data_IF_043397121483
#
_entry.id   IF_043397121483
#
_cell.length_a   1.000
_cell.length_b   1.000
_cell.length_c   1.000
_cell.angle_alpha   90.00
_cell.angle_beta   90.00
_cell.angle_gamma   90.00
#
_symmetry.space_group_name_H-M   'P 1'
#
loop_
_entity.id
_entity.type
_entity.pdbx_description
1 polymer ?
#
# COMPACT_ATOMS: atom_id res chain seq x y z
N UNK A 1 16.38 8.13 -22.90
CA UNK A 1 15.77 7.81 -22.11
C UNK A 1 17.07 6.86 -21.30
N UNK A 2 17.36 6.78 -20.14
CA UNK A 2 18.19 6.13 -19.44
C UNK A 2 17.75 5.52 -18.26
N UNK A 3 17.78 4.36 -17.85
CA UNK A 3 17.43 3.81 -16.59
C UNK A 3 17.83 3.25 -15.73
N UNK A 4 17.51 3.59 -14.38
CA UNK A 4 18.42 3.58 -13.06
C UNK A 4 16.92 2.22 -12.78
N UNK A 5 17.15 1.53 -12.38
CA UNK A 5 16.55 -0.31 -12.26
C UNK A 5 16.62 -0.68 -10.90
N UNK A 6 16.13 -0.45 -10.03
CA UNK A 6 16.03 -0.85 -8.43
C UNK A 6 15.34 -2.09 -8.06
N UNK A 7 15.86 -2.93 -8.07
CA UNK A 7 15.30 -4.00 -8.10
C UNK A 7 15.49 -5.39 -6.84
N UNK A 8 14.37 -5.63 -6.34
CA UNK A 8 14.26 -6.58 -5.47
C UNK A 8 13.82 -8.06 -5.54
N UNK A 9 15.04 -8.80 -5.31
CA UNK A 9 15.11 -10.51 -5.99
C UNK A 9 13.69 -10.72 -5.51
N UNK A 10 14.21 -10.92 -4.10
CA UNK A 10 13.10 -11.68 -3.24
C UNK A 10 12.02 -11.72 -2.98
N UNK A 11 11.24 -10.24 -3.86
CA UNK A 11 10.08 -10.01 -3.77
C UNK A 11 8.94 -11.40 -4.30
N UNK A 12 7.81 -11.12 -3.94
CA UNK A 12 6.49 -12.11 -4.56
C UNK A 12 7.49 -13.90 -4.73
N UNK A 13 8.00 -14.14 -3.44
CA UNK A 13 8.64 -15.40 -3.56
C UNK A 13 9.88 -15.74 -4.44
N UNK A 14 10.59 -15.19 -5.02
CA UNK A 14 11.34 -14.40 -6.13
C UNK A 14 10.73 -14.21 -7.20
N UNK A 15 9.76 -14.15 -7.61
CA UNK A 15 8.99 -13.01 -8.57
C UNK A 15 9.71 -12.15 -9.10
N UNK A 16 10.10 -11.26 -8.09
CA UNK A 16 11.16 -10.29 -8.29
C UNK A 16 12.45 -10.62 -9.34
N UNK A 17 12.95 -11.36 -8.98
CA UNK A 17 14.41 -11.74 -9.77
C UNK A 17 14.30 -12.22 -11.38
N UNK A 18 12.94 -12.92 -11.75
CA UNK A 18 12.25 -13.46 -12.26
C UNK A 18 12.19 -12.07 -13.29
N UNK A 19 11.14 -10.92 -13.05
CA UNK A 19 11.13 -9.45 -13.72
C UNK A 19 12.17 -9.23 -13.81
N UNK A 20 13.19 -9.05 -12.91
CA UNK A 20 14.59 -8.22 -13.28
C UNK A 20 15.02 -8.84 -14.32
N UNK A 21 15.39 -10.19 -14.46
CA UNK A 21 15.84 -10.94 -15.59
C UNK A 21 15.23 -10.28 -17.12
N UNK A 22 14.07 -10.48 -17.11
CA UNK A 22 13.02 -10.05 -18.01
C UNK A 22 13.28 -8.64 -18.63
N UNK A 23 13.19 -7.77 -17.22
CA UNK A 23 13.50 -6.35 -18.18
C UNK A 23 14.38 -5.85 -18.57
N UNK A 24 15.97 -6.60 -17.80
CA UNK A 24 17.39 -6.74 -18.37
C UNK A 24 17.41 -7.18 -19.86
N UNK A 25 16.90 -8.21 -20.43
CA UNK A 25 16.82 -8.75 -21.51
C UNK A 25 16.33 -8.19 -22.43
N UNK A 26 14.71 -7.25 -22.17
CA UNK A 26 14.12 -6.04 -23.00
C UNK A 26 15.16 -5.30 -23.24
N UNK A 27 15.37 -4.64 -22.39
CA UNK A 27 16.67 -3.66 -22.63
C UNK A 27 18.01 -3.28 -23.69
N UNK A 28 18.58 -4.92 -22.86
CA UNK A 28 19.85 -5.11 -24.10
C UNK A 28 18.87 -5.72 -25.97
N UNK A 29 18.05 -6.20 -25.54
CA UNK A 29 17.06 -6.78 -26.82
C UNK A 29 17.14 -5.22 -27.59
N UNK A 30 16.54 -4.11 -27.10
CA UNK A 30 16.05 -2.89 -27.70
C UNK A 30 17.17 -2.07 -27.68
N UNK A 31 18.45 -2.25 -27.38
CA UNK A 31 19.03 -1.25 -27.03
C UNK A 31 19.32 0.21 -25.79
N UNK A 32 18.14 0.06 -24.73
CA UNK A 32 17.90 0.97 -23.89
C UNK A 32 19.29 0.61 -23.19
N UNK A 33 19.40 2.31 -22.83
CA UNK A 33 20.61 2.13 -21.57
C UNK A 33 20.68 2.24 -19.88
N UNK A 34 20.38 1.03 -19.50
CA UNK A 34 20.14 1.20 -17.97
C UNK A 34 21.29 0.62 -17.69
N UNK A 35 21.20 1.07 -16.13
CA UNK A 35 22.03 0.39 -14.66
C UNK A 35 20.74 -0.01 -13.61
N UNK A 36 21.32 -1.15 -13.27
CA UNK A 36 20.75 -2.18 -12.25
C UNK A 36 21.82 -2.47 -11.26
N UNK A 37 20.68 -2.46 -9.99
CA UNK A 37 21.19 -2.08 -8.63
C UNK A 37 19.67 -3.23 -7.88
N UNK A 38 20.30 -4.28 -7.39
CA UNK A 38 19.82 -4.83 -6.56
C UNK A 38 20.22 -5.27 -4.81
N UNK A 39 19.00 -5.20 -4.08
CA UNK A 39 18.72 -5.41 -2.97
C UNK A 39 19.21 -6.56 -2.45
N UNK A 40 19.88 -6.96 -1.73
CA UNK A 40 20.39 -7.61 -0.91
C UNK A 40 19.54 -8.42 0.29
N UNK A 41 19.28 -7.51 1.26
CA UNK A 41 18.40 -7.59 2.48
C UNK A 41 17.38 -6.44 2.30
N UNK A 42 16.10 -6.79 2.91
CA UNK A 42 14.88 -6.20 3.07
C UNK A 42 15.73 -4.55 3.80
N UNK A 43 15.12 -3.13 3.51
CA UNK A 43 15.29 -2.35 3.84
C UNK A 43 16.68 -1.50 3.31
N UNK A 44 17.03 -2.27 2.18
CA UNK A 44 18.76 -1.80 1.80
C UNK A 44 18.36 -0.84 0.28
N UNK A 45 16.94 -0.60 0.26
CA UNK A 45 16.72 0.63 -0.90
C UNK A 45 17.11 1.63 -1.03
N UNK A 46 16.87 2.62 0.42
CA UNK A 46 17.36 3.64 0.32
C UNK A 46 18.59 3.98 0.22
N UNK A 47 19.35 2.66 0.46
CA UNK A 47 20.80 2.97 0.86
C UNK A 47 21.68 3.13 -0.59
N UNK A 48 20.99 2.00 -1.71
CA UNK A 48 21.37 1.85 -2.60
C UNK A 48 21.03 3.01 -3.72
N UNK A 49 19.79 3.66 -3.09
CA UNK A 49 19.31 5.02 -4.11
C UNK A 49 21.11 6.58 -3.46
N UNK A 50 20.24 6.54 -2.44
CA UNK A 50 21.59 7.02 -1.77
C UNK A 50 22.85 7.21 -2.91
N UNK A 51 23.84 5.96 -2.73
CA UNK A 51 24.73 5.73 -3.69
C UNK A 51 24.75 5.86 -5.18
N UNK A 52 23.79 5.67 -5.54
CA UNK A 52 23.48 5.62 -6.77
C UNK A 52 22.81 6.79 -7.71
N UNK A 53 21.95 7.70 -6.95
CA UNK A 53 21.05 8.20 -7.67
C UNK A 53 22.16 9.87 -8.00
N UNK A 54 23.33 10.21 -7.36
CA UNK A 54 23.89 11.08 -7.39
C UNK A 54 24.61 11.44 -8.81
N UNK A 55 24.58 9.92 -9.79
CA UNK A 55 24.79 9.48 -10.86
C UNK A 55 23.93 9.82 -11.97
N UNK A 56 22.95 10.15 -11.67
CA UNK A 56 21.31 11.10 -12.31
C UNK A 56 21.86 11.89 -13.48
N UNK A 57 21.09 11.91 -14.65
CA UNK A 57 20.94 13.16 -15.02
C UNK A 57 19.47 13.37 -15.66
N UNK A 58 19.21 14.61 -16.48
CA UNK A 58 17.84 15.07 -16.65
C UNK A 58 17.10 13.87 -17.76
N UNK A 59 17.68 13.07 -18.27
CA UNK A 59 16.94 11.82 -18.70
C UNK A 59 17.13 10.50 -18.01
N UNK A 60 17.34 10.81 -17.05
CA UNK A 60 17.28 9.63 -15.82
C UNK A 60 15.35 9.19 -15.76
N UNK A 61 15.03 7.78 -15.79
CA UNK A 61 13.99 7.56 -15.76
C UNK A 61 14.16 6.59 -14.19
N UNK A 62 13.31 6.27 -13.19
CA UNK A 62 13.56 5.64 -12.00
C UNK A 62 12.61 4.65 -12.16
N UNK A 63 13.02 3.12 -12.35
CA UNK A 63 12.14 1.66 -12.53
C UNK A 63 12.40 1.29 -11.15
N UNK A 64 11.39 0.87 -10.05
CA UNK A 64 11.40 0.24 -8.98
C UNK A 64 10.64 -1.55 -9.80
N UNK A 65 11.27 -2.66 -9.24
CA UNK A 65 10.73 -4.00 -9.75
C UNK A 65 10.94 -4.42 -8.58
N UNK A 66 9.62 -4.94 -8.02
CA UNK A 66 9.64 -5.35 -6.66
C UNK A 66 7.96 -5.31 -6.17
N UNK A 67 7.74 -5.10 -4.91
CA UNK A 67 5.98 -5.62 -4.33
C UNK A 67 5.64 -3.88 -4.00
N UNK A 68 4.75 -3.50 -3.69
CA UNK A 68 4.10 -2.50 -3.06
C UNK A 68 4.90 -2.00 -2.02
N UNK A 69 5.69 -2.36 -0.74
CA UNK A 69 6.82 -2.49 0.42
C UNK A 69 8.03 -1.41 -0.47
N UNK A 70 8.28 -2.70 -1.68
CA UNK A 70 9.49 -1.83 -2.40
C UNK A 70 9.22 -0.17 -3.29
N UNK A 71 8.12 -0.02 -3.49
CA UNK A 71 7.95 1.18 -4.37
C UNK A 71 7.63 2.28 -2.92
N UNK A 72 7.14 1.76 -2.00
CA UNK A 72 6.90 2.74 -0.61
C UNK A 72 8.24 3.27 -0.12
N UNK A 73 9.46 2.40 -0.13
CA UNK A 73 10.92 2.74 0.34
C UNK A 73 11.10 3.77 -0.78
N UNK A 74 11.01 3.43 -2.07
CA UNK A 74 11.30 4.22 -3.20
C UNK A 74 10.76 5.71 -3.29
N UNK A 75 9.62 5.64 -2.70
CA UNK A 75 8.99 7.22 -2.48
C UNK A 75 9.15 7.78 -1.06
N UNK A 76 9.23 7.20 -0.23
CA UNK A 76 9.58 7.37 1.29
C UNK A 76 11.26 8.22 0.66
N UNK A 77 12.08 7.78 0.24
CA UNK A 77 13.52 7.87 0.32
C UNK A 77 13.59 9.44 -0.52
N UNK A 78 13.12 9.12 -2.00
CA UNK A 78 12.67 10.15 -2.97
C UNK A 78 12.14 11.32 -2.39
N UNK A 79 11.19 11.31 -1.74
CA UNK A 79 10.57 12.58 -0.94
C UNK A 79 11.61 13.17 0.00
N UNK A 80 11.96 12.44 1.00
CA UNK A 80 12.68 13.18 2.28
C UNK A 80 13.75 13.51 1.18
N UNK A 81 14.72 13.30 0.68
CA UNK A 81 15.41 14.20 -0.31
C UNK A 81 15.11 14.99 -1.34
N UNK A 82 14.09 15.81 -1.29
CA UNK A 82 13.18 15.88 -2.23
C UNK A 82 13.75 15.97 -3.80
N UNK A 83 13.87 14.64 -4.23
CA UNK A 83 14.56 14.37 -5.36
C UNK A 83 12.80 14.11 -6.54
N UNK A 84 13.29 14.80 -7.65
CA UNK A 84 11.38 14.58 -8.41
C UNK A 84 12.03 14.15 -9.90
N UNK A 85 12.86 12.76 -9.84
CA UNK A 85 12.61 12.35 -11.14
C UNK A 85 11.50 11.58 -11.12
N UNK A 86 11.37 11.42 -12.88
CA UNK A 86 10.11 10.46 -13.41
C UNK A 86 10.80 9.12 -12.27
N UNK A 87 9.81 8.53 -11.48
CA UNK A 87 9.66 7.00 -11.22
C UNK A 87 8.26 6.29 -11.78
N UNK A 88 8.77 4.97 -12.24
CA UNK A 88 7.57 4.09 -12.96
C UNK A 88 7.96 2.62 -12.03
N UNK A 89 7.15 1.55 -12.03
CA UNK A 89 7.21 0.28 -11.31
C UNK A 89 6.49 -0.86 -12.19
N UNK A 90 7.64 -1.69 -12.29
CA UNK A 90 7.05 -3.15 -12.23
C UNK A 90 6.39 -4.28 -11.02
N UNK A 91 5.62 -4.52 -11.81
CA UNK A 91 5.09 -5.17 -9.99
C UNK A 91 5.51 -6.78 -10.05
N UNK A 92 6.63 -6.88 -9.10
CA UNK A 92 6.58 -8.00 -8.75
C UNK A 92 6.17 -8.94 -7.07
N UNK A 93 5.46 -8.57 -6.78
CA UNK A 93 5.28 -8.51 -5.46
C UNK A 93 4.38 -10.00 -5.45
N UNK A 94 3.48 -10.32 -4.07
CA UNK A 94 2.46 -11.15 -4.13
C UNK A 94 1.01 -10.63 -3.84
N UNK A 95 1.09 -9.18 -3.59
CA UNK A 95 -0.61 -8.76 -3.90
C UNK A 95 -0.92 -7.84 -4.36
N UNK A 96 0.54 -6.74 -4.66
CA UNK A 96 0.30 -5.67 -6.00
C UNK A 96 -0.82 -4.98 -5.64
N UNK A 97 -1.42 -4.58 -5.02
CA UNK A 97 -2.68 -3.66 -4.60
C UNK A 97 -2.41 -2.27 -5.42
N UNK A 98 -1.70 -1.62 -5.11
CA UNK A 98 -1.16 -0.51 -5.85
C UNK A 98 -1.25 -0.57 -7.57
N UNK A 99 -0.38 -1.85 -7.92
CA UNK A 99 -0.35 -2.06 -9.36
C UNK A 99 -2.10 -2.59 -10.19
N UNK A 100 -2.71 -2.79 -9.25
CA UNK A 100 -4.53 -3.33 -9.75
C UNK A 100 -5.11 -1.99 -9.63
N UNK A 101 -4.93 -1.37 -8.63
CA UNK A 101 -5.46 0.19 -9.03
C UNK A 101 -5.28 0.73 -10.01
N UNK A 102 -4.01 1.03 -10.37
CA UNK A 102 -3.56 2.02 -11.06
C UNK A 102 -3.38 0.86 -12.65
N UNK A 103 -4.08 -0.64 -12.82
CA UNK A 103 -4.14 -1.17 -13.79
C UNK A 103 -2.78 -1.30 -14.28
N UNK A 104 -1.64 -1.66 -13.91
CA UNK A 104 -0.53 -1.85 -14.25
C UNK A 104 -0.04 -3.00 -15.06
N UNK A 105 1.20 -2.88 -16.10
CA UNK A 105 1.31 -4.26 -16.87
C UNK A 105 2.37 -5.16 -15.73
N UNK A 106 2.13 -5.90 -15.70
CA UNK A 106 3.27 -7.38 -15.41
C UNK A 106 4.10 -7.79 -16.67
N UNK A 107 4.22 -7.25 -17.51
CA UNK A 107 4.74 -7.85 -18.62
C UNK A 107 6.06 -6.75 -19.02
N UNK A 108 7.26 -7.07 -18.62
CA UNK A 108 8.49 -6.63 -19.00
C UNK A 108 8.44 -5.84 -20.48
N UNK A 109 7.94 -6.63 -21.53
CA UNK A 109 8.26 -6.06 -22.86
C UNK A 109 7.09 -4.84 -22.83
N UNK A 110 5.64 -4.89 -22.82
CA UNK A 110 5.01 -4.02 -22.42
C UNK A 110 5.53 -2.68 -21.67
N UNK A 111 5.71 -3.33 -20.83
CA UNK A 111 6.54 -2.52 -19.43
C UNK A 111 7.28 -1.08 -20.29
N UNK A 112 8.44 -1.81 -20.75
CA UNK A 112 9.39 -0.96 -21.69
C UNK A 112 8.43 0.29 -22.62
N UNK A 113 7.91 -0.51 -23.53
CA UNK A 113 6.92 0.28 -24.54
C UNK A 113 5.82 1.57 -23.98
N UNK A 114 5.50 1.27 -22.93
CA UNK A 114 5.04 2.21 -22.70
C UNK A 114 5.49 3.20 -21.69
N UNK A 115 6.66 2.80 -21.44
CA UNK A 115 7.98 4.04 -20.47
C UNK A 115 7.78 5.04 -21.88
N UNK A 116 8.58 4.56 -23.30
CA UNK A 116 8.37 5.12 -24.69
C UNK A 116 7.49 6.47 -24.49
N UNK A 117 5.89 5.79 -24.42
CA UNK A 117 5.00 6.82 -24.42
C UNK A 117 4.77 7.94 -23.30
N UNK A 118 5.76 8.40 -22.77
CA UNK A 118 5.83 9.08 -21.38
C UNK A 118 5.19 9.58 -21.06
N UNK A 119 4.11 9.05 -20.56
CA UNK A 119 2.74 9.16 -20.11
C UNK A 119 3.12 9.50 -18.59
N UNK A 120 3.39 10.54 -18.21
CA UNK A 120 3.29 11.42 -16.07
C UNK A 120 2.31 11.91 -15.68
N UNK A 121 1.57 10.91 -14.67
CA UNK A 121 0.95 11.59 -14.05
C UNK A 121 1.44 11.76 -12.46
N UNK A 122 -0.26 12.65 -11.86
CA UNK A 122 1.19 12.66 -10.02
C UNK A 122 0.27 11.37 -9.82
N UNK A 123 1.23 10.71 -9.23
CA UNK A 123 0.68 9.59 -8.38
C UNK A 123 0.45 10.13 -6.51
N UNK A 124 -0.90 9.93 -6.40
CA UNK A 124 -1.16 10.47 -4.70
C UNK A 124 -0.87 9.59 -4.02
N UNK A 125 -0.34 9.87 -2.88
CA UNK A 125 -0.60 8.84 -1.89
C UNK A 125 -0.91 10.13 -0.16
N UNK A 126 -0.65 9.46 0.67
CA UNK A 126 -0.69 9.73 2.27
C UNK A 126 0.39 9.77 2.55
N UNK A 127 0.89 11.23 2.94
CA UNK A 127 1.76 11.51 4.34
C UNK A 127 0.89 11.29 5.84
N UNK A 128 1.94 10.67 6.76
CA UNK A 128 1.58 10.55 8.23
C UNK A 128 2.72 11.31 8.75
N UNK A 129 2.14 11.88 9.99
CA UNK A 129 3.12 12.42 10.98
C UNK A 129 1.99 11.63 12.45
N UNK A 130 2.64 10.92 12.82
CA UNK A 130 2.41 10.16 14.51
C UNK A 130 3.25 11.00 15.48
N UNK A 131 1.91 12.24 16.41
CA UNK A 131 2.89 12.66 17.36
C UNK A 131 3.60 12.27 18.41
N UNK A 132 2.95 11.24 19.05
CA UNK A 132 2.99 10.51 20.11
C UNK A 132 4.37 9.56 20.28
N UNK A 133 4.59 9.16 18.56
CA UNK A 133 5.64 8.34 18.91
C UNK A 133 6.90 9.52 17.97
N UNK A 134 6.33 10.57 17.58
CA UNK A 134 7.51 11.07 16.54
C UNK A 134 7.83 10.56 15.15
N UNK A 135 6.87 9.42 15.13
CA UNK A 135 7.22 8.94 13.30
C UNK A 135 6.46 9.65 12.33
N UNK A 136 7.17 9.59 11.11
CA UNK A 136 6.75 10.32 10.11
C UNK A 136 6.61 9.22 8.75
N UNK A 137 5.72 9.32 7.45
CA UNK A 137 6.32 8.75 6.71
C UNK A 137 5.22 8.63 5.41
N UNK A 138 5.19 7.96 4.37
CA UNK A 138 4.30 7.60 3.84
C UNK A 138 3.53 6.11 3.67
N UNK A 139 2.08 6.43 3.32
CA UNK A 139 0.98 5.24 3.12
C UNK A 139 0.56 5.33 1.76
N UNK A 140 1.16 4.33 0.92
CA UNK A 140 0.96 3.90 -0.36
C UNK A 140 -0.60 3.32 -0.97
N UNK A 141 -0.94 2.22 0.20
CA UNK A 141 -1.85 1.64 -0.17
C UNK A 141 -3.33 1.78 1.33
N UNK A 142 -3.06 1.51 2.43
CA UNK A 142 -3.80 2.35 3.66
C UNK A 142 -3.01 1.74 5.12
N UNK A 143 -3.64 2.80 5.61
CA UNK A 143 -3.41 2.79 7.22
C UNK A 143 -4.58 2.08 7.93
N UNK A 144 -4.93 0.86 8.96
CA UNK A 144 -5.51 0.36 9.49
C UNK A 144 -5.49 0.18 11.03
N UNK A 145 -6.67 0.55 11.62
CA UNK A 145 -6.82 0.58 13.28
C UNK A 145 -7.79 -0.77 13.48
N UNK A 146 -7.06 -1.90 14.49
CA UNK A 146 -8.37 -2.48 15.16
C UNK A 146 -7.99 -4.33 14.01
N UNK A 147 -9.33 -4.50 13.48
CA UNK A 147 -9.42 -6.02 13.35
C UNK A 147 -8.84 -6.28 11.85
N UNK A 148 -7.95 -5.25 11.31
CA UNK A 148 -7.45 -5.58 10.01
C UNK A 148 -5.97 -5.45 10.46
N UNK A 149 -5.55 -4.62 11.20
CA UNK A 149 -4.51 -4.99 12.01
C UNK A 149 -4.04 -6.20 12.77
N UNK A 150 -5.26 -6.92 13.14
CA UNK A 150 -5.26 -8.11 13.52
C UNK A 150 -4.93 -9.25 12.53
N UNK A 151 -5.36 -9.20 11.38
CA UNK A 151 -5.63 -10.16 10.52
C UNK A 151 -4.33 -10.03 9.63
N UNK A 152 -3.42 -9.09 9.70
CA UNK A 152 -2.42 -8.62 8.89
C UNK A 152 -1.06 -9.17 10.11
N UNK A 153 -1.27 -9.08 10.98
CA UNK A 153 -0.45 -9.94 12.86
C UNK A 153 -0.57 -11.80 12.08
N UNK A 154 -1.75 -11.72 11.80
CA UNK A 154 -2.23 -13.43 11.97
C UNK A 154 -1.45 -13.65 10.25
N UNK A 155 -1.60 -13.55 9.49
CA UNK A 155 -0.63 -13.23 8.25
C UNK A 155 0.40 -13.29 8.33
N UNK A 156 0.74 -12.55 8.71
CA UNK A 156 2.57 -12.18 8.78
C UNK A 156 2.85 -13.51 9.71
N UNK A 157 2.81 -13.89 10.77
CA UNK A 157 2.99 -14.77 11.61
C UNK A 157 2.79 -16.15 10.75
N UNK A 158 1.47 -16.39 10.09
CA UNK A 158 1.59 -17.00 9.28
C UNK A 158 2.23 -17.36 8.20
N UNK A 159 2.66 -16.48 7.16
CA UNK A 159 3.51 -16.35 6.42
C UNK A 159 5.27 -16.81 7.12
N UNK A 160 5.78 -16.41 8.25
CA UNK A 160 7.46 -16.71 8.97
C UNK A 160 6.83 -18.17 8.65
N UNK A 161 5.81 -18.89 9.65
CA UNK A 161 5.77 -20.35 10.00
C UNK A 161 6.35 -21.40 8.66
N UNK A 162 5.30 -20.62 7.51
CA UNK A 162 5.72 -21.28 6.32
C UNK A 162 6.85 -21.45 5.41
N UNK A 163 7.27 -20.24 5.62
CA UNK A 163 8.84 -19.86 5.16
C UNK A 163 9.48 -20.87 5.60
N UNK A 164 9.13 -21.00 7.17
CA UNK A 164 10.68 -22.57 8.09
C UNK A 164 9.75 -23.72 7.53
N UNK A 165 8.72 -24.31 7.59
CA UNK A 165 8.41 -25.11 7.24
C UNK A 165 8.51 -25.80 5.85
N UNK A 166 8.88 -24.50 4.80
CA UNK A 166 9.20 -25.52 3.49
C UNK A 166 7.92 -25.93 2.86
N UNK A 167 6.70 -25.33 3.07
CA UNK A 167 5.68 -25.90 2.77
C UNK A 167 4.67 -24.60 2.19
N UNK A 168 4.11 -24.81 0.73
CA UNK A 168 2.98 -23.80 0.65
C UNK A 168 1.80 -24.92 0.37
N UNK A 169 0.99 -23.86 1.65
CA UNK A 169 -0.44 -24.04 1.43
C UNK A 169 -1.10 -22.96 1.04
N UNK A 170 -2.14 -22.96 0.16
CA UNK A 170 -3.00 -21.19 0.10
C UNK A 170 -3.80 -21.74 1.12
N UNK A 171 -3.08 -20.23 1.63
CA UNK A 171 -3.97 -19.74 3.02
C UNK A 171 -5.60 -19.25 2.32
N UNK A 172 -6.04 -19.54 3.55
CA UNK A 172 -7.62 -19.25 3.63
C UNK A 172 -7.95 -17.76 4.23
N UNK A 173 -8.85 -16.78 3.57
CA UNK A 173 -8.84 -15.47 3.92
C UNK A 173 -9.43 -15.41 5.08
N UNK A 174 -10.91 -16.43 4.96
CA UNK A 174 -11.94 -16.41 6.36
C UNK A 174 -11.47 -17.18 7.22
N UNK A 175 -10.37 -17.79 7.72
CA UNK A 175 -9.44 -18.16 9.07
C UNK A 175 -8.87 -16.90 9.69
N UNK A 176 -8.17 -16.38 9.06
CA UNK A 176 -7.53 -15.44 9.63
C UNK A 176 -8.56 -14.08 10.17
N UNK A 177 -9.75 -13.80 9.29
CA UNK A 177 -11.00 -12.92 9.93
C UNK A 177 -11.82 -13.64 11.20
N UNK A 178 -11.93 -14.68 11.08
CA UNK A 178 -12.66 -15.38 12.04
C UNK A 178 -11.88 -15.71 13.46
N UNK A 179 -10.97 -15.82 13.46
CA UNK A 179 -9.84 -15.54 14.71
C UNK A 179 -9.82 -14.23 15.13
N UNK A 180 -9.47 -13.23 13.82
CA UNK A 180 -9.45 -11.65 14.43
C UNK A 180 -10.78 -11.31 15.07
N UNK A 181 -11.55 -11.75 14.54
CA UNK A 181 -12.86 -11.30 15.12
C UNK A 181 -13.37 -11.74 16.38
N UNK A 182 -12.92 -13.07 16.90
CA UNK A 182 -13.04 -13.91 18.09
C UNK A 182 -12.29 -12.69 19.21
N UNK A 183 -10.63 -12.60 18.68
CA UNK A 183 -10.15 -11.70 19.73
C UNK A 183 -10.52 -10.28 19.83
N UNK A 184 -11.77 -9.53 19.01
CA UNK A 184 -11.23 -8.36 18.49
C UNK A 184 -11.68 -7.53 19.80
N UNK A 185 -11.37 -6.05 19.77
CA UNK A 185 -10.89 -5.07 20.72
C UNK A 185 -11.54 -3.97 19.71
N UNK A 186 -12.75 -3.89 20.59
CA UNK A 186 -13.22 -2.63 20.05
C UNK A 186 -12.83 -1.63 20.87
N UNK A 187 -13.02 -0.38 20.07
CA UNK A 187 -12.17 1.01 20.07
C UNK A 187 -12.76 2.08 19.82
N UNK A 188 -12.29 3.62 20.91
CA UNK A 188 -13.20 4.65 20.25
C UNK A 188 -12.17 5.50 20.31
N UNK A 189 -12.37 6.43 19.15
CA UNK A 189 -11.63 7.47 18.35
C UNK A 189 -12.17 8.83 18.27
N UNK A 190 -11.34 9.84 18.15
CA UNK A 190 -11.80 11.64 18.08
C UNK A 190 -11.55 11.56 16.77
N UNK A 191 -12.14 12.06 15.84
CA UNK A 191 -11.60 12.08 14.46
C UNK A 191 -12.11 13.73 13.94
N UNK A 192 -10.89 14.41 13.39
CA UNK A 192 -11.31 15.65 12.53
C UNK A 192 -10.75 15.32 11.11
N UNK A 193 -11.91 15.78 10.46
CA UNK A 193 -11.77 16.23 8.70
C UNK A 193 -11.64 17.19 8.02
N UNK A 194 -10.07 17.14 7.20
CA UNK A 194 -10.21 18.57 6.87
C UNK A 194 -10.50 19.97 7.52
N UNK A 195 -9.62 19.87 8.59
CA UNK A 195 -10.35 20.76 9.82
C UNK A 195 -11.15 21.41 10.43
N UNK A 196 -12.24 20.65 9.91
CA UNK A 196 -13.77 20.95 10.40
C UNK A 196 -13.84 20.26 12.31
N UNK A 197 -15.09 20.80 12.36
CA UNK A 197 -15.54 19.96 13.53
C UNK A 197 -15.13 18.38 14.09
N UNK A 198 -14.73 18.31 15.25
CA UNK A 198 -14.41 16.98 15.03
C UNK A 198 -15.71 16.25 15.54
N UNK A 199 -15.42 14.79 15.53
CA UNK A 199 -16.24 13.81 15.83
C UNK A 199 -15.97 12.94 16.78
N UNK A 200 -16.98 11.98 17.27
CA UNK A 200 -16.37 10.85 18.23
C UNK A 200 -16.54 9.91 17.64
N UNK A 201 -16.20 8.71 17.16
CA UNK A 201 -16.43 7.23 16.94
C UNK A 201 -16.68 6.25 17.93
N UNK A 202 -17.70 5.87 18.32
CA UNK A 202 -17.41 4.68 19.11
C UNK A 202 -17.48 3.03 18.89
N UNK A 203 -17.00 2.25 19.42
CA UNK A 203 -17.33 0.66 19.61
C UNK A 203 -16.76 0.35 18.27
N UNK A 204 -15.50 1.07 17.66
CA UNK A 204 -15.14 0.70 16.17
C UNK A 204 -14.46 -0.33 16.35
N UNK A 205 -14.84 -1.68 15.21
CA UNK A 205 -14.01 -3.01 14.74
C UNK A 205 -12.94 -2.55 13.68
N UNK A 206 -13.01 -1.29 13.06
CA UNK A 206 -12.15 -0.90 11.90
C UNK A 206 -12.14 0.38 12.05
N UNK A 207 -11.06 1.14 11.85
CA UNK A 207 -10.99 2.58 11.53
C UNK A 207 -9.89 2.43 10.55
N UNK A 208 -10.10 2.97 9.27
CA UNK A 208 -8.72 3.07 8.20
C UNK A 208 -8.51 4.38 7.54
N UNK A 209 -7.89 4.83 7.39
CA UNK A 209 -7.52 5.71 5.84
C UNK A 209 -6.60 4.91 4.83
N UNK A 210 -7.66 4.90 3.53
CA UNK A 210 -7.25 4.33 2.27
C UNK A 210 -7.71 5.41 1.00
N UNK A 211 -5.85 5.21 0.32
CA UNK A 211 -5.73 6.09 -0.95
C UNK A 211 -6.38 5.06 -2.10
N UNK A 212 -6.30 4.14 -2.08
CA UNK A 212 -7.67 3.50 -3.64
C UNK A 212 -7.90 2.44 -2.60
N UNK A 213 -8.95 1.36 -4.03
CA UNK A 213 -9.93 0.20 -3.07
C UNK A 213 -9.35 -0.86 -2.93
N UNK A 214 -8.15 -0.98 -3.10
CA UNK A 214 -7.67 -2.37 -2.80
C UNK A 214 -6.65 -2.15 -1.57
N UNK A 215 -6.68 -3.55 -0.94
CA UNK A 215 -6.68 -3.75 0.23
C UNK A 215 -6.08 -5.42 0.79
N UNK A 216 -5.44 -5.81 0.88
CA UNK A 216 -5.10 -7.28 1.50
C UNK A 216 -4.78 -8.33 0.46
N UNK A 217 -4.17 -8.24 -0.66
CA UNK A 217 -4.13 -8.84 -2.08
C UNK A 217 -5.14 -8.90 -2.59
N UNK A 218 -6.05 -7.63 -3.07
CA UNK A 218 -6.85 -7.44 -4.28
C UNK A 218 -8.59 -7.21 -3.87
N UNK A 219 -8.68 -7.27 -2.35
CA UNK A 219 -10.01 -7.29 -1.98
C UNK A 219 -10.44 -5.97 -2.42
N UNK A 220 -11.39 -5.70 -3.26
CA UNK A 220 -12.01 -3.99 -3.28
C UNK A 220 -12.78 -3.61 -1.63
N UNK A 221 -12.07 -3.11 -0.78
CA UNK A 221 -12.98 -3.32 0.11
C UNK A 221 -13.24 -1.58 0.85
N UNK A 222 -12.50 -0.85 -0.20
CA UNK A 222 -13.22 0.66 0.42
C UNK A 222 -13.45 1.24 -1.48
N UNK A 223 -14.55 1.14 -1.89
CA UNK A 223 -15.02 0.96 -3.57
C UNK A 223 -14.78 2.32 -4.16
N UNK A 224 -14.96 3.40 -2.87
CA UNK A 224 -15.16 5.13 -3.24
C UNK A 224 -13.73 5.49 -3.48
N UNK A 225 -12.99 4.69 -2.82
CA UNK A 225 -11.40 5.22 -2.65
C UNK A 225 -10.52 4.80 -4.18
N UNK A 226 -10.13 6.08 -4.74
CA UNK A 226 -9.44 5.71 -6.12
C UNK A 226 -8.81 6.86 -6.45
N UNK A 227 -7.31 6.87 -7.19
CA UNK A 227 -6.35 7.54 -7.57
C UNK A 227 -6.64 8.47 -8.36
N UNK A 228 -6.27 10.09 -8.27
CA UNK A 228 -6.55 10.70 -9.10
C UNK A 228 -8.17 11.40 -8.36
N UNK A 229 -8.40 10.90 -7.56
CA UNK A 229 -9.50 12.00 -7.16
C UNK A 229 -9.40 13.07 -6.18
N UNK A 230 -8.42 12.92 -5.83
CA UNK A 230 -7.44 14.16 -4.87
C UNK A 230 -8.04 14.20 -3.36
N UNK A 231 -8.67 13.04 -3.26
CA UNK A 231 -8.62 12.94 -1.63
C UNK A 231 -8.97 11.03 -1.32
N UNK A 232 -8.81 10.93 -0.14
CA UNK A 232 -8.69 9.33 0.49
C UNK A 232 -9.86 9.90 1.36
N UNK A 233 -10.24 8.42 1.14
CA UNK A 233 -11.01 7.68 2.40
C UNK A 233 -10.96 7.64 3.20
N UNK A 234 -11.60 7.80 4.73
CA UNK A 234 -11.75 7.55 6.03
C UNK A 234 -12.74 6.37 6.39
N UNK A 235 -12.24 4.86 6.24
CA UNK A 235 -13.67 4.05 6.22
C UNK A 235 -13.43 3.35 7.94
N UNK A 236 -15.02 3.37 8.59
CA UNK A 236 -15.34 3.00 9.91
C UNK A 236 -15.72 1.67 9.71
N UNK A 237 -15.82 0.69 10.17
CA UNK A 237 -16.96 -0.05 10.63
C UNK A 237 -16.73 -0.62 12.24
N UNK A 238 -18.35 -0.07 12.84
CA UNK A 238 -18.35 -0.12 14.32
C UNK A 238 -19.79 -0.69 14.85
N UNK A 239 -20.14 -1.40 15.80
CA UNK A 239 -20.92 -2.12 16.16
C UNK A 239 -21.17 -3.22 15.29
N UNK A 240 -20.05 -3.68 14.89
CA UNK A 240 -20.29 -5.19 13.86
C UNK A 240 -20.51 -6.57 14.29
N UNK A 241 -21.10 -7.18 14.28
CA UNK A 241 -21.79 -8.42 14.34
C UNK A 241 -20.92 -9.48 13.32
N UNK A 242 -20.69 -10.82 14.19
CA UNK A 242 -20.00 -11.84 13.06
C UNK A 242 -21.20 -12.39 12.15
N UNK A 243 -21.90 -12.21 12.13
CA UNK A 243 -23.32 -12.28 11.21
C UNK A 243 -23.24 -11.20 10.12
N UNK A 244 -23.00 -9.98 10.84
CA UNK A 244 -22.85 -8.71 9.78
C UNK A 244 -21.46 -9.07 8.70
N UNK A 245 -20.57 -9.24 9.59
CA UNK A 245 -19.09 -10.08 8.56
C UNK A 245 -19.26 -10.96 7.90
N UNK A 246 -20.21 -12.27 7.82
CA UNK A 246 -20.09 -12.88 7.17
C UNK A 246 -21.21 -12.36 5.75
N UNK A 247 -22.34 -12.01 6.26
CA UNK A 247 -23.11 -11.39 5.43
C UNK A 247 -22.49 -10.33 4.09
N UNK A 248 -21.76 -9.70 4.45
CA UNK A 248 -20.93 -8.23 3.95
C UNK A 248 -19.70 -8.95 3.29
N UNK A 249 -19.21 -10.03 3.75
CA UNK A 249 -17.97 -10.39 2.67
C UNK A 249 -18.53 -11.24 1.67
N UNK A 250 -19.37 -11.42 0.63
CA UNK A 250 -19.63 -11.81 -0.37
C UNK A 250 -19.30 -10.82 -1.20
N UNK A 251 -20.03 -9.28 -0.80
CA UNK A 251 -20.13 -8.29 -1.75
C UNK A 251 -18.96 -7.47 -1.32
N UNK A 252 -18.08 -7.83 -0.03
CA UNK A 252 -16.68 -7.16 -0.29
C UNK A 252 -15.66 -7.74 -1.15
N UNK A 253 -16.06 -9.16 -1.48
CA UNK A 253 -15.06 -10.24 -2.44
C UNK A 253 -15.81 -9.47 -4.26
N UNK A 254 -16.75 -9.27 -4.36
CA UNK A 254 -17.23 -8.94 -6.07
C UNK A 254 -17.54 -7.51 -6.24
N UNK A 255 -18.76 -7.11 -5.72
CA UNK A 255 -19.26 -5.80 -6.27
C UNK A 255 -18.92 -4.51 -5.47
N UNK A 256 -18.65 -4.49 -4.25
CA UNK A 256 -17.99 -3.73 -3.10
C UNK A 256 -19.29 -2.59 -2.82
N UNK A 257 -20.25 -3.40 -2.94
CA UNK A 257 -22.00 -2.49 -2.47
C UNK A 257 -22.20 -2.75 -1.27
N UNK A 258 -21.38 -3.06 0.12
CA UNK A 258 -21.16 -3.71 1.34
C UNK A 258 -21.37 -2.16 2.10
N UNK A 259 -20.71 -0.93 1.99
CA UNK A 259 -21.00 0.20 2.77
C UNK A 259 -22.52 0.64 2.27
N UNK A 260 -23.31 0.33 0.96
CA UNK A 260 -24.53 0.81 0.88
C UNK A 260 -25.80 -0.10 1.62
N UNK A 261 -25.25 -1.49 1.34
CA UNK A 261 -26.17 -2.32 2.00
C UNK A 261 -26.16 -2.47 3.54
N UNK A 262 -24.85 -1.83 4.22
CA UNK A 262 -24.56 -1.97 6.15
C UNK A 262 -24.42 -0.59 6.54
N UNK A 263 -25.39 0.23 5.98
CA UNK A 263 -25.22 1.66 6.03
C UNK A 263 -25.04 2.47 7.76
N UNK A 264 -25.42 1.32 8.54
CA UNK A 264 -25.37 1.45 10.20
C UNK A 264 -24.25 1.24 10.37
N UNK A 265 -23.62 -0.01 10.21
CA UNK A 265 -22.29 -0.31 10.81
C UNK A 265 -21.40 0.34 9.58
N UNK A 266 -21.31 0.65 8.72
CA UNK A 266 -20.08 0.25 7.70
C UNK A 266 -20.09 2.34 7.01
N UNK A 267 -19.07 3.00 7.74
CA UNK A 267 -19.31 4.68 7.12
C UNK A 267 -18.44 5.13 6.29
N UNK A 268 -17.87 5.90 5.27
CA UNK A 268 -17.20 5.95 4.55
C UNK A 268 -17.17 7.62 4.47
N UNK A 269 -15.73 8.54 4.65
CA UNK A 269 -15.84 10.02 4.56
C UNK A 269 -14.67 10.26 3.46
N UNK A 270 -14.85 11.05 2.26
CA UNK A 270 -13.76 11.66 1.86
C UNK A 270 -13.39 13.09 2.43
N UNK A 271 -11.92 12.89 2.39
CA UNK A 271 -11.34 14.34 3.00
C UNK A 271 -9.83 14.38 2.30
N UNK A 272 -9.22 15.00 2.26
CA UNK A 272 -8.02 15.72 2.40
C UNK A 272 -7.02 15.64 3.05
N UNK A 273 -7.43 15.95 4.82
CA UNK A 273 -6.55 15.94 5.99
C UNK A 273 -7.29 15.08 6.53
N UNK A 274 -6.39 14.34 7.73
CA UNK A 274 -7.53 13.99 9.07
C UNK A 274 -6.54 14.07 9.92
N UNK A 275 -7.50 13.70 11.13
CA UNK A 275 -6.48 14.10 12.44
C UNK A 275 -7.02 12.37 13.20
N UNK A 276 -6.51 11.83 13.54
CA UNK A 276 -7.05 10.52 14.56
C UNK A 276 -6.45 10.08 15.62
N UNK A 277 -7.02 10.28 17.14
CA UNK A 277 -6.69 10.26 18.47
C UNK A 277 -7.65 9.06 19.10
N UNK A 278 -6.83 8.05 19.42
CA UNK A 278 -7.00 7.21 20.17
C UNK A 278 -6.32 6.80 21.42
N UNK A 279 -7.14 6.69 22.66
CA UNK A 279 -6.30 6.93 24.05
C UNK A 279 -5.88 5.72 24.69
N UNK A 280 -6.20 4.39 23.98
CA UNK A 280 -5.63 3.43 24.51
C UNK A 280 -4.65 2.54 23.86
N UNK A 281 -3.99 1.38 23.93
CA UNK A 281 -3.18 0.88 23.68
C UNK A 281 -4.21 -0.06 22.11
N UNK A 282 -3.63 0.00 21.12
CA UNK A 282 -4.47 -0.40 19.56
C UNK A 282 -3.24 -1.15 18.37
N UNK A 283 -3.28 -2.35 18.10
CA UNK A 283 -2.87 -2.55 16.43
C UNK A 283 -3.41 -1.88 15.57
N UNK A 284 -2.57 -1.50 14.85
CA UNK A 284 -2.18 -0.99 13.72
C UNK A 284 -1.82 -1.43 12.19
N UNK A 285 -1.76 -1.45 11.32
CA UNK A 285 -0.91 -1.64 10.31
C UNK A 285 -0.86 -0.56 9.34
N UNK A 286 0.27 -0.39 8.44
CA UNK A 286 0.60 0.46 7.52
C UNK A 286 1.19 -0.11 6.30
N UNK A 287 0.47 0.01 5.13
CA UNK A 287 0.75 -1.04 3.85
C UNK A 287 1.09 -2.47 4.25
N UNK A 288 0.51 -2.89 5.03
CA UNK A 288 0.21 -4.50 5.66
C UNK A 288 1.41 -4.69 6.32
N UNK A 289 2.21 -3.76 7.10
CA UNK A 289 2.96 -3.79 7.67
C UNK A 289 2.35 -4.10 9.59
N UNK A 290 2.24 -4.57 10.48
CA UNK A 290 1.78 -4.45 11.81
C UNK A 290 2.53 -3.96 12.11
N UNK A 291 1.95 -3.05 13.28
CA UNK A 291 2.48 -2.06 14.07
C UNK A 291 1.78 -1.82 15.77
N UNK A 292 1.88 -1.90 16.70
CA UNK A 292 1.58 -1.30 17.89
C UNK A 292 1.44 0.00 18.24
N UNK A 293 0.47 0.92 19.18
CA UNK A 293 0.81 2.34 19.49
C UNK A 293 0.19 1.92 21.13
N UNK A 294 0.84 2.76 21.80
CA UNK A 294 -0.04 2.77 22.89
C UNK A 294 -1.11 3.65 22.92
N UNK A 295 -0.70 5.15 22.37
CA UNK A 295 -2.15 5.50 22.38
C UNK A 295 -1.75 6.02 20.39
N UNK A 296 -2.54 7.17 20.10
CA UNK A 296 -2.66 7.49 18.58
C UNK A 296 -2.78 9.11 18.54
N UNK A 297 -1.95 9.73 18.30
CA UNK A 297 -2.54 11.16 17.91
C UNK A 297 -1.86 11.48 16.22
N UNK A 298 -2.34 11.28 15.05
CA UNK A 298 -1.99 10.65 13.79
C UNK A 298 -2.70 11.54 13.19
N UNK A 299 -1.92 12.29 12.23
CA UNK A 299 -2.09 13.48 11.11
C UNK A 299 -1.79 13.36 9.92
N UNK A 300 -2.75 12.50 9.11
CA UNK A 300 -2.53 12.31 7.49
C UNK A 300 -3.26 13.09 6.31
N UNK A 301 -2.27 13.59 5.45
CA UNK A 301 -2.55 14.37 4.48
C UNK A 301 -2.04 13.90 3.12
N UNK A 302 -3.13 14.27 2.28
CA UNK A 302 -2.57 13.92 0.29
C UNK A 302 -1.17 14.49 0.21
N UNK A 303 -0.13 13.53 -0.43
CA UNK A 303 0.60 14.16 -1.75
C UNK A 303 1.06 13.67 -2.26
N UNK A 304 2.15 14.10 -2.98
CA UNK A 304 1.61 13.37 -4.97
C UNK A 304 3.61 13.36 -5.31
N UNK A 305 3.43 12.52 -6.53
CA UNK A 305 5.04 12.38 -7.43
C UNK A 305 4.77 11.75 -8.12
N UNK A 306 5.47 12.75 -9.46
CA UNK A 306 5.60 12.22 -10.61
C UNK A 306 5.84 10.75 -11.31
N UNK A 307 4.99 10.01 -11.82
CA UNK A 307 4.96 8.60 -11.83
C UNK A 307 4.48 8.52 -13.79
N UNK A 308 5.03 7.80 -13.87
CA UNK A 308 5.28 7.29 -15.74
C UNK A 308 4.47 6.11 -14.90
N UNK A 309 3.20 6.20 -15.97
CA UNK A 309 2.33 5.00 -16.25
C UNK A 309 2.58 3.96 -17.26
N UNK A 310 2.14 2.90 -16.75
CA UNK A 310 2.67 2.09 -17.84
C UNK A 310 1.54 0.67 -17.18
N UNK A 311 0.26 1.26 -18.19
CA UNK A 311 -0.81 0.09 -18.27
C UNK A 311 -0.74 -1.59 -18.99
N UNK A 312 -1.71 -1.65 -18.68
CA UNK A 312 -2.43 -3.14 -19.41
C UNK A 312 -3.23 -2.48 -20.91
N UNK A 313 -3.56 -1.56 -20.80
CA UNK A 313 -3.98 -1.03 -22.32
C UNK A 313 -3.18 -1.23 -23.28
#
# INVERSE_FOLDING_TARGET
MNLFIFGNPMSGSFSGQQQINHIVEVCTEKGIPFKLFQTQRAGELPELMEKHLQQRNQHTIIVIVGGDGTLNEALQYLKQQNIFVPLSYLPAGTGNDFSREMNLTHHARKFIENLSKNHIIDLEFLTYSEENSQTTGIILNSMGFGIDAAICEINQKQRQALLQAKGIKKASYLTPIIKAFKERKEFDALITLDNKESFTSTKNLLLGAFNHAYFGGGIRFVPSATQGSHYFQIAIARKVSLFTVLKAFPFILTNGIHFKLFPQNLKEYSCTKANIKINEPIKAQKDGEFVTYPTVNLNLSMDHYPFLLTNET
#
